data_IF_825207084756
#
_entry.id   IF_825207084756
#
_cell.length_a   1.000
_cell.length_b   1.000
_cell.length_c   1.000
_cell.angle_alpha   90.00
_cell.angle_beta   90.00
_cell.angle_gamma   90.00
#
_symmetry.space_group_name_H-M   'P 1'
#
loop_
_entity.id
_entity.type
_entity.pdbx_description
1 polymer ?
#
# COMPACT_ATOMS: atom_id res chain seq x y z
N UNK A 1 -22.45 -15.06 32.71
CA UNK A 1 -22.12 -15.57 31.20
C UNK A 1 -22.89 -14.22 30.76
N UNK A 2 -22.20 -13.33 30.01
CA UNK A 2 -22.52 -12.14 29.31
C UNK A 2 -23.32 -12.75 28.06
N UNK A 3 -24.74 -12.66 27.65
CA UNK A 3 -25.20 -12.69 26.33
C UNK A 3 -24.28 -11.31 25.43
N UNK A 4 -23.78 -12.14 24.85
CA UNK A 4 -23.61 -11.29 23.27
C UNK A 4 -24.63 -10.89 22.46
N UNK A 5 -25.64 -9.87 22.44
CA UNK A 5 -26.75 -9.14 21.77
C UNK A 5 -26.46 -9.37 20.08
N UNK A 6 -27.29 -10.28 19.52
CA UNK A 6 -26.77 -10.30 18.23
C UNK A 6 -26.49 -9.01 17.18
N UNK A 7 -26.42 -7.69 17.65
CA UNK A 7 -26.48 -6.46 17.07
C UNK A 7 -25.17 -6.14 16.71
N UNK A 8 -23.83 -6.90 17.39
CA UNK A 8 -22.55 -6.44 17.47
C UNK A 8 -22.30 -6.98 16.11
N UNK A 9 -22.88 -8.40 15.08
CA UNK A 9 -22.29 -8.67 14.32
C UNK A 9 -22.11 -8.19 12.56
N UNK A 10 -22.89 -6.84 12.57
CA UNK A 10 -23.27 -5.78 11.76
C UNK A 10 -22.51 -4.92 11.39
N UNK A 11 -21.82 -4.16 12.54
CA UNK A 11 -21.33 -3.10 12.39
C UNK A 11 -20.20 -3.34 11.10
N UNK A 12 -20.04 -2.46 10.54
CA UNK A 12 -18.69 -2.41 9.67
C UNK A 12 -17.35 -1.92 10.47
N UNK A 13 -16.74 -2.63 9.81
CA UNK A 13 -15.24 -2.16 11.29
C UNK A 13 -14.95 -0.51 11.11
N UNK A 14 -14.75 -0.26 11.92
CA UNK A 14 -14.10 0.79 12.33
C UNK A 14 -13.10 1.40 11.02
N UNK A 15 -13.66 2.45 10.53
CA UNK A 15 -12.25 2.84 9.15
C UNK A 15 -11.60 4.24 9.78
N UNK A 16 -10.17 4.07 10.30
CA UNK A 16 -9.94 5.54 10.84
C UNK A 16 -10.26 6.54 10.12
N UNK A 17 -10.64 7.85 10.74
CA UNK A 17 -10.48 9.23 9.57
C UNK A 17 -9.13 9.02 9.16
N UNK A 18 -9.32 10.39 7.55
CA UNK A 18 -8.73 9.67 7.25
C UNK A 18 -6.75 10.92 7.63
N UNK A 19 -7.10 11.21 8.59
CA UNK A 19 -6.20 12.33 9.20
C UNK A 19 -5.24 11.21 10.80
N UNK A 20 -5.81 10.26 11.35
CA UNK A 20 -5.25 9.06 11.78
C UNK A 20 -4.25 8.07 11.41
N UNK A 21 -4.36 8.53 9.99
CA UNK A 21 -3.77 7.36 8.98
C UNK A 21 -2.48 7.94 9.10
N UNK A 22 -1.59 7.16 9.39
CA UNK A 22 0.10 7.16 9.01
C UNK A 22 0.88 7.54 7.38
N UNK A 23 1.17 8.64 7.67
CA UNK A 23 1.60 9.03 6.45
C UNK A 23 1.14 10.06 5.33
N UNK A 24 1.74 11.01 4.78
CA UNK A 24 1.36 11.95 3.67
C UNK A 24 -0.15 11.63 3.02
N UNK A 25 -0.96 12.64 2.99
CA UNK A 25 -2.28 12.29 2.35
C UNK A 25 -2.17 12.46 0.99
N UNK A 26 -3.24 11.90 0.21
CA UNK A 26 -3.10 11.79 -1.15
C UNK A 26 -2.71 12.58 -2.06
N UNK A 27 -2.74 13.79 -1.56
CA UNK A 27 -1.92 14.75 -2.60
C UNK A 27 -0.62 14.83 -1.93
N UNK A 28 -0.29 15.57 -0.75
CA UNK A 28 1.35 15.29 -0.79
C UNK A 28 2.08 14.48 -1.17
N UNK A 29 1.35 13.22 -0.90
CA UNK A 29 1.80 11.52 -1.07
C UNK A 29 2.07 11.85 -3.11
N UNK A 30 1.40 12.39 -3.88
CA UNK A 30 1.41 12.73 -5.10
C UNK A 30 2.62 13.88 -5.69
N UNK A 31 2.69 14.92 -4.98
CA UNK A 31 3.89 15.86 -4.95
C UNK A 31 5.30 15.60 -4.78
N UNK A 32 5.22 14.15 -3.73
CA UNK A 32 6.47 13.42 -3.35
C UNK A 32 7.20 12.30 -4.29
N UNK A 33 6.33 11.71 -4.78
CA UNK A 33 6.37 10.79 -5.41
C UNK A 33 7.15 11.28 -7.23
N UNK A 34 8.36 11.06 -7.10
CA UNK A 34 9.54 10.94 -8.54
C UNK A 34 9.16 10.67 -9.50
N UNK A 35 8.80 9.47 -9.74
CA UNK A 35 7.84 8.83 -10.95
C UNK A 35 7.01 9.54 -11.70
N UNK A 36 6.19 10.10 -10.73
CA UNK A 36 4.68 11.34 -11.23
C UNK A 36 5.69 12.67 -11.97
N UNK A 37 6.67 12.94 -10.94
CA UNK A 37 7.15 14.17 -11.30
C UNK A 37 7.72 13.95 -12.50
N UNK A 38 8.39 12.90 -12.73
CA UNK A 38 9.70 12.77 -14.04
C UNK A 38 8.76 12.04 -15.06
N UNK A 39 7.29 11.40 -14.94
CA UNK A 39 6.73 11.10 -15.63
C UNK A 39 7.36 9.40 -16.34
N UNK A 40 7.75 8.89 -14.94
CA UNK A 40 8.24 7.63 -15.18
C UNK A 40 7.59 6.19 -14.73
N UNK A 41 7.37 5.75 -15.81
CA UNK A 41 6.85 4.06 -15.43
C UNK A 41 7.88 3.32 -14.20
N UNK A 42 7.34 3.09 -13.22
CA UNK A 42 8.25 2.70 -12.28
C UNK A 42 8.75 1.00 -12.59
N UNK A 43 7.66 0.47 -13.27
CA UNK A 43 7.60 -1.26 -13.96
C UNK A 43 8.80 -0.80 -15.05
N UNK A 44 9.22 -0.13 -15.70
CA UNK A 44 10.19 -0.12 -16.60
C UNK A 44 11.55 0.44 -15.94
N UNK A 45 11.45 0.81 -15.30
CA UNK A 45 12.49 1.29 -14.11
C UNK A 45 12.99 0.42 -12.62
N UNK A 46 12.39 -0.85 -13.23
CA UNK A 46 12.48 -1.65 -11.73
C UNK A 46 13.99 -2.26 -11.52
N UNK A 47 14.83 -1.98 -12.18
CA UNK A 47 16.44 -2.30 -12.26
C UNK A 47 17.19 -1.35 -11.98
N UNK A 48 16.11 -0.04 -11.60
CA UNK A 48 17.01 1.45 -11.70
C UNK A 48 17.43 1.31 -10.31
N UNK A 49 17.89 0.99 -9.43
CA UNK A 49 18.50 0.27 -7.69
C UNK A 49 18.33 2.07 -7.28
N UNK A 50 19.18 3.20 -8.01
CA UNK A 50 19.72 4.30 -7.47
C UNK A 50 17.75 4.83 -7.22
N UNK A 51 16.82 4.63 -8.34
CA UNK A 51 15.65 5.87 -8.51
C UNK A 51 15.04 4.72 -7.43
N UNK A 52 15.30 3.52 -7.24
CA UNK A 52 14.30 2.70 -6.19
C UNK A 52 14.53 2.57 -5.13
N UNK A 53 16.15 2.87 -4.44
CA UNK A 53 16.15 3.54 -2.87
C UNK A 53 15.71 4.52 -2.74
N UNK A 54 15.70 5.90 -3.00
CA UNK A 54 15.11 6.76 -2.67
C UNK A 54 13.75 6.87 -2.63
N UNK A 55 12.67 6.36 -3.00
CA UNK A 55 11.38 5.68 -3.07
C UNK A 55 10.68 5.04 -2.22
N UNK A 56 10.59 5.32 -0.94
CA UNK A 56 9.37 4.80 -0.46
C UNK A 56 8.65 4.27 -0.58
N UNK A 57 8.33 4.62 -1.86
CA UNK A 57 6.42 4.51 -2.42
C UNK A 57 6.08 3.13 -1.89
N UNK A 58 5.34 2.64 -1.20
CA UNK A 58 4.99 1.75 0.03
C UNK A 58 3.98 1.23 -1.35
N UNK A 59 3.08 2.14 -1.44
CA UNK A 59 2.30 1.86 -2.17
C UNK A 59 2.87 0.94 -3.87
N UNK A 60 3.61 1.38 -4.52
CA UNK A 60 4.04 0.90 -5.79
C UNK A 60 5.06 -0.39 -5.55
N UNK A 61 6.14 -0.25 -4.15
CA UNK A 61 6.16 -1.93 -3.88
C UNK A 61 5.16 -2.49 -3.37
N UNK A 62 3.83 -2.42 -2.71
CA UNK A 62 3.10 -3.11 -2.27
C UNK A 62 2.40 -3.76 -3.88
N UNK A 63 1.79 -3.00 -4.30
CA UNK A 63 1.66 -3.23 -5.84
C UNK A 63 2.35 -4.34 -6.80
N UNK A 64 3.58 -4.14 -6.43
CA UNK A 64 4.70 -4.49 -7.69
C UNK A 64 4.85 -6.11 -6.69
N UNK A 65 4.84 -6.29 -4.82
CA UNK A 65 5.23 -7.74 -4.35
C UNK A 65 3.75 -8.06 -4.78
N UNK A 66 2.40 -7.53 -4.57
CA UNK A 66 1.03 -8.23 -4.95
C UNK A 66 1.20 -9.14 -6.21
N UNK A 67 1.64 -8.12 -7.48
CA UNK A 67 1.93 -9.37 -8.90
C UNK A 67 2.96 -10.12 -8.63
N UNK A 68 3.72 -9.70 -8.15
CA UNK A 68 4.89 -10.97 -8.31
C UNK A 68 4.43 -12.37 -7.57
N UNK A 69 3.78 -12.48 -6.56
CA UNK A 69 2.76 -13.19 -5.36
C UNK A 69 1.73 -13.97 -6.16
N UNK A 70 1.07 -12.94 -7.13
CA UNK A 70 -0.01 -13.47 -8.32
C UNK A 70 0.58 -14.17 -9.10
N UNK A 71 1.91 -14.40 -9.67
CA UNK A 71 2.60 -14.56 -10.74
C UNK A 71 3.84 -15.80 -10.13
N UNK A 72 3.56 -16.38 -9.22
CA UNK A 72 4.28 -17.21 -7.91
C UNK A 72 5.97 -17.11 -8.37
N UNK A 73 6.20 -16.09 -8.52
CA UNK A 73 7.69 -15.52 -8.57
C UNK A 73 8.22 -15.59 -6.71
N UNK A 74 7.32 -15.21 -6.01
CA UNK A 74 7.38 -14.95 -4.48
C UNK A 74 6.77 -15.51 -3.95
N UNK A 75 7.06 -16.17 -2.68
CA UNK A 75 5.76 -17.39 -1.70
C UNK A 75 5.09 -16.71 -1.22
N UNK A 76 3.82 -16.87 -1.22
CA UNK A 76 2.52 -16.23 -0.56
C UNK A 76 3.22 -16.55 1.36
N UNK A 77 3.78 -16.04 1.91
CA UNK A 77 4.00 -16.16 3.53
C UNK A 77 2.44 -16.16 4.04
N UNK A 78 1.53 -16.73 4.48
CA UNK A 78 0.32 -17.01 5.69
C UNK A 78 1.20 -16.22 6.73
N UNK A 79 0.33 -15.37 7.56
CA UNK A 79 0.46 -14.84 8.94
C UNK A 79 -0.96 -15.16 9.51
#
# INVERSE_FOLDING_TARGET
MLKKDGRDSKRPPYIPPLSKLPGPNARDSRRHDIFLQLGLDPLREINNDQLLRGQRSQRKLGQTIRRAKKMGILPIWSN
#
